data_IF_780809022516
#
_entry.id   IF_780809022516
#
_cell.length_a   1.000
_cell.length_b   1.000
_cell.length_c   1.000
_cell.angle_alpha   90.00
_cell.angle_beta   90.00
_cell.angle_gamma   90.00
#
_symmetry.space_group_name_H-M   'P 1'
#
loop_
_entity.id
_entity.type
_entity.pdbx_description
1 polymer ?
#
# COMPACT_ATOMS: atom_id res chain seq x y z
N UNK A 1 -51.30 -12.60 -47.21
CA UNK A 1 -51.39 -11.85 -45.96
C UNK A 1 -50.52 -12.01 -44.96
N UNK A 2 -50.33 -13.95 -44.64
CA UNK A 2 -49.13 -14.38 -43.26
C UNK A 2 -48.05 -14.10 -43.64
N UNK A 3 -47.57 -13.93 -45.16
CA UNK A 3 -45.97 -13.76 -45.74
C UNK A 3 -45.33 -12.37 -45.08
N UNK A 4 -46.22 -11.07 -45.35
CA UNK A 4 -46.28 -10.05 -44.87
C UNK A 4 -45.90 -9.54 -43.26
N UNK A 5 -46.98 -10.47 -42.51
CA UNK A 5 -47.03 -10.36 -41.00
C UNK A 5 -45.63 -11.29 -40.25
N UNK A 6 -45.35 -12.07 -41.15
CA UNK A 6 -43.73 -12.70 -40.50
C UNK A 6 -42.93 -11.86 -40.74
N UNK A 7 -42.63 -11.00 -42.07
CA UNK A 7 -41.96 -10.08 -42.74
C UNK A 7 -41.95 -8.93 -41.68
N UNK A 8 -42.92 -8.17 -41.45
CA UNK A 8 -43.50 -7.13 -40.33
C UNK A 8 -42.61 -7.49 -38.64
N UNK A 9 -42.69 -8.94 -37.94
CA UNK A 9 -42.23 -9.37 -37.24
C UNK A 9 -40.89 -9.34 -37.03
N UNK A 10 -40.03 -9.97 -38.21
CA UNK A 10 -39.05 -10.14 -38.26
C UNK A 10 -37.98 -9.24 -38.34
N UNK A 11 -38.18 -7.87 -39.38
CA UNK A 11 -38.14 -6.15 -39.70
C UNK A 11 -38.21 -5.81 -37.59
N UNK A 12 -39.45 -5.61 -36.71
CA UNK A 12 -39.45 -5.31 -35.69
C UNK A 12 -38.43 -6.12 -34.84
N UNK A 13 -38.10 -7.31 -34.63
CA UNK A 13 -36.68 -7.63 -34.29
C UNK A 13 -35.39 -7.44 -34.66
N UNK A 14 -35.70 -7.16 -35.66
CA UNK A 14 -33.73 -6.48 -36.42
C UNK A 14 -33.89 -5.38 -36.00
N UNK A 15 -34.33 -4.42 -35.72
CA UNK A 15 -34.63 -3.33 -35.25
C UNK A 15 -34.65 -3.35 -33.78
N UNK A 16 -35.17 -4.06 -33.04
CA UNK A 16 -34.98 -3.94 -31.83
C UNK A 16 -33.43 -4.99 -31.16
N UNK A 17 -33.03 -5.30 -31.85
CA UNK A 17 -31.59 -5.96 -31.93
C UNK A 17 -30.92 -4.54 -32.61
N UNK A 18 -30.59 -4.08 -33.15
CA UNK A 18 -30.12 -2.82 -33.51
C UNK A 18 -29.77 -2.02 -32.51
N UNK A 19 -30.65 -1.56 -31.97
CA UNK A 19 -30.88 -0.67 -30.78
C UNK A 19 -30.72 -1.02 -29.29
N UNK A 20 -30.69 -2.77 -29.24
CA UNK A 20 -30.25 -2.78 -27.91
C UNK A 20 -28.39 -3.33 -28.59
N UNK A 21 -27.73 -3.10 -29.25
CA UNK A 21 -25.93 -2.97 -29.72
C UNK A 21 -25.93 -1.42 -29.54
N UNK A 22 -26.42 -0.86 -30.61
CA UNK A 22 -26.47 0.91 -30.14
C UNK A 22 -26.33 1.23 -28.50
N UNK A 23 -27.48 0.38 -27.43
CA UNK A 23 -27.35 0.91 -26.09
C UNK A 23 -26.37 0.36 -25.54
N UNK A 24 -26.06 -0.63 -25.87
CA UNK A 24 -24.48 -1.13 -25.35
C UNK A 24 -23.82 -0.66 -25.73
N UNK A 25 -23.22 -0.27 -26.39
CA UNK A 25 -22.04 0.86 -27.05
C UNK A 25 -21.72 1.85 -26.72
N UNK A 26 -23.13 2.82 -26.32
CA UNK A 26 -23.37 3.55 -25.61
C UNK A 26 -22.76 3.68 -23.76
N UNK A 27 -23.54 2.69 -23.63
CA UNK A 27 -22.98 2.24 -21.84
C UNK A 27 -21.46 2.05 -22.11
N UNK A 28 -20.68 1.59 -22.65
CA UNK A 28 -19.62 0.44 -22.53
C UNK A 28 -18.81 2.17 -22.76
N UNK A 29 -19.18 2.87 -24.23
CA UNK A 29 -18.25 4.19 -23.62
C UNK A 29 -18.87 4.83 -22.66
N UNK A 30 -20.03 5.04 -21.90
CA UNK A 30 -20.30 5.88 -20.73
C UNK A 30 -19.20 5.71 -20.00
N UNK A 31 -19.43 3.90 -19.59
CA UNK A 31 -18.66 3.29 -18.45
C UNK A 31 -16.93 3.44 -18.73
N UNK A 32 -16.26 2.99 -20.14
CA UNK A 32 -15.01 3.52 -20.02
C UNK A 32 -14.52 5.41 -19.81
N UNK A 33 -15.53 6.39 -20.22
CA UNK A 33 -14.93 7.83 -20.09
C UNK A 33 -15.02 8.28 -18.68
N UNK A 34 -15.75 7.34 -17.61
CA UNK A 34 -16.08 7.63 -16.45
C UNK A 34 -14.85 7.19 -15.71
N UNK A 35 -14.75 5.73 -15.84
CA UNK A 35 -13.48 5.24 -15.78
C UNK A 35 -11.84 6.00 -16.14
N UNK A 36 -12.42 6.83 -17.08
CA UNK A 36 -10.58 7.30 -17.13
C UNK A 36 -10.88 8.66 -16.45
N UNK A 37 -12.07 9.53 -16.03
CA UNK A 37 -12.33 10.32 -15.32
C UNK A 37 -11.58 10.55 -13.87
N UNK A 38 -12.15 9.38 -13.30
CA UNK A 38 -11.69 8.58 -11.92
C UNK A 38 -10.36 8.45 -11.93
N UNK A 39 -9.83 7.64 -12.87
CA UNK A 39 -8.34 7.41 -12.67
C UNK A 39 -7.20 9.23 -12.83
N UNK A 40 -7.72 9.89 -13.84
CA UNK A 40 -7.49 11.62 -13.98
C UNK A 40 -7.76 11.76 -12.40
N UNK A 41 -8.71 12.03 -11.80
CA UNK A 41 -9.09 12.67 -10.54
C UNK A 41 -7.98 12.13 -9.31
N UNK A 42 -7.83 10.73 -9.32
CA UNK A 42 -6.97 10.05 -8.12
C UNK A 42 -5.69 10.11 -8.75
N UNK A 43 -5.33 10.15 -10.11
CA UNK A 43 -3.98 11.28 -9.96
C UNK A 43 -3.81 12.73 -9.96
N UNK A 44 -4.15 13.48 -9.80
CA UNK A 44 -4.55 14.74 -8.99
C UNK A 44 -4.71 14.69 -7.92
N UNK A 45 -5.35 13.93 -7.07
CA UNK A 45 -5.47 13.88 -5.55
C UNK A 45 -4.31 13.61 -4.99
N UNK A 46 -3.65 12.64 -5.63
CA UNK A 46 -1.71 11.55 -5.26
C UNK A 46 -1.02 12.55 -5.39
N UNK A 47 -1.16 13.66 -6.90
CA UNK A 47 -0.06 14.61 -7.24
C UNK A 47 -0.34 15.75 -6.07
N UNK A 48 -1.17 16.30 -5.57
CA UNK A 48 -1.51 17.05 -4.90
C UNK A 48 -1.21 16.54 -3.23
N UNK A 49 -1.84 15.56 -2.95
CA UNK A 49 -1.32 14.94 -1.88
C UNK A 49 0.56 15.12 -1.23
N UNK A 50 1.24 14.47 -2.24
CA UNK A 50 2.36 14.63 -2.42
C UNK A 50 3.28 15.83 -2.30
N UNK A 51 2.99 16.72 -3.25
CA UNK A 51 2.77 17.91 -3.38
C UNK A 51 3.14 18.62 -1.83
N UNK A 52 2.02 18.68 -1.49
CA UNK A 52 1.42 19.10 -0.04
C UNK A 52 2.55 18.56 1.24
N UNK A 53 2.32 17.53 1.08
CA UNK A 53 3.37 16.58 2.27
C UNK A 53 4.96 17.16 1.93
N UNK A 54 5.59 17.45 0.37
CA UNK A 54 6.66 18.01 0.37
C UNK A 54 6.59 19.49 1.18
N UNK A 55 5.63 20.32 1.13
CA UNK A 55 5.65 21.49 1.24
C UNK A 55 5.88 21.78 3.14
N UNK A 56 4.85 21.17 3.13
CA UNK A 56 4.74 21.03 4.64
C UNK A 56 5.47 20.01 5.22
N UNK A 57 5.85 19.00 5.34
CA UNK A 57 6.49 18.54 6.16
C UNK A 57 8.12 18.40 5.93
N UNK A 58 8.47 18.73 4.63
CA UNK A 58 10.16 18.85 3.98
C UNK A 58 10.83 19.84 4.34
N UNK A 59 9.89 20.74 3.47
CA UNK A 59 10.44 22.34 3.50
C UNK A 59 10.36 22.74 4.67
N UNK A 60 9.55 22.49 5.85
CA UNK A 60 9.70 23.04 7.27
C UNK A 60 10.56 22.49 7.85
N UNK A 61 11.34 20.92 8.02
CA UNK A 61 11.99 20.60 8.56
C UNK A 61 13.21 21.42 7.90
N UNK A 62 13.78 21.23 6.52
CA UNK A 62 14.79 22.02 5.85
C UNK A 62 14.85 23.03 6.73
N UNK A 63 13.87 24.19 6.12
CA UNK A 63 13.90 25.50 6.92
C UNK A 63 14.60 25.71 8.51
N UNK A 64 14.14 24.77 8.84
CA UNK A 64 14.11 25.22 10.81
C UNK A 64 15.78 24.21 10.43
N UNK A 65 16.13 23.41 9.50
CA UNK A 65 17.57 22.96 10.01
C UNK A 65 18.36 23.85 9.61
N UNK A 66 18.37 24.68 8.59
CA UNK A 66 18.99 25.62 8.49
C UNK A 66 19.40 26.91 9.13
N UNK A 67 18.11 27.53 10.11
CA UNK A 67 17.87 28.47 10.94
C UNK A 67 18.92 27.69 12.07
N UNK A 68 18.46 26.35 12.44
CA UNK A 68 19.64 25.88 13.41
C UNK A 68 21.27 26.26 12.96
N UNK A 69 21.35 25.43 11.79
CA UNK A 69 22.65 26.00 11.47
C UNK A 69 23.37 27.24 11.75
N UNK A 70 22.81 28.49 11.08
CA UNK A 70 22.81 29.56 11.02
C UNK A 70 22.91 30.21 12.31
N UNK A 71 22.42 29.90 13.32
CA UNK A 71 22.11 30.19 14.31
C UNK A 71 23.16 29.94 15.95
N UNK A 72 23.39 28.38 15.25
CA UNK A 72 24.21 27.81 16.43
C UNK A 72 25.90 27.40 16.17
N UNK A 73 26.35 27.85 16.92
CA UNK A 73 27.77 27.08 17.23
C UNK A 73 28.22 25.72 16.78
N UNK A 74 28.53 25.50 15.35
CA UNK A 74 28.82 24.27 14.91
C UNK A 74 30.16 23.87 15.67
N UNK A 75 31.23 24.34 16.09
CA UNK A 75 32.54 24.03 16.85
C UNK A 75 31.84 22.89 18.01
N UNK A 76 31.04 23.31 18.42
CA UNK A 76 30.16 22.37 20.00
C UNK A 76 29.33 21.21 19.06
N UNK A 77 30.32 19.92 19.66
CA UNK A 77 29.52 18.63 19.36
C UNK A 77 28.88 18.59 19.48
N UNK A 78 27.53 18.84 20.76
CA UNK A 78 26.16 18.86 20.40
C UNK A 78 25.43 19.53 19.98
N UNK A 79 25.70 21.07 19.11
CA UNK A 79 25.04 21.35 18.25
C UNK A 79 25.58 20.41 16.78
N UNK A 80 26.62 20.22 16.37
CA UNK A 80 26.34 19.32 15.29
C UNK A 80 26.29 17.57 15.18
N UNK A 81 26.07 17.09 16.09
CA UNK A 81 25.21 15.55 16.59
C UNK A 81 23.94 16.01 16.30
N UNK A 82 23.11 17.35 16.77
CA UNK A 82 22.23 17.89 16.40
C UNK A 82 21.83 17.79 15.02
N UNK A 83 22.58 18.67 14.49
CA UNK A 83 22.08 18.75 13.03
C UNK A 83 22.52 17.79 11.94
N UNK A 84 23.73 16.75 12.57
CA UNK A 84 23.49 15.39 11.95
C UNK A 84 22.34 14.78 12.42
N UNK A 85 21.37 14.87 12.89
CA UNK A 85 20.30 13.67 13.33
C UNK A 85 18.71 14.60 12.69
N UNK A 86 18.93 16.02 12.39
CA UNK A 86 17.96 16.75 11.72
C UNK A 86 17.85 16.25 10.28
N UNK A 87 19.41 16.30 9.61
CA UNK A 87 19.61 15.88 8.22
C UNK A 87 19.25 14.70 8.27
N UNK A 88 19.12 13.58 9.09
CA UNK A 88 18.99 11.89 8.94
C UNK A 88 17.27 12.06 8.73
N UNK A 89 16.62 12.72 9.80
CA UNK A 89 15.51 13.13 9.86
C UNK A 89 14.59 13.39 8.34
N UNK A 90 15.18 14.62 7.95
CA UNK A 90 14.69 15.01 6.93
C UNK A 90 15.39 14.25 5.16
N UNK A 91 16.49 13.45 5.47
CA UNK A 91 16.83 12.11 4.38
C UNK A 91 15.61 11.00 4.32
N UNK A 92 15.27 10.51 5.45
CA UNK A 92 14.37 9.77 5.96
C UNK A 92 12.68 10.04 5.49
N UNK A 93 12.49 10.91 5.76
CA UNK A 93 10.79 11.61 5.48
C UNK A 93 11.21 11.69 3.91
N UNK A 94 12.26 12.01 3.33
CA UNK A 94 12.19 12.07 1.66
C UNK A 94 11.97 10.76 1.04
N UNK A 95 12.89 9.75 1.51
CA UNK A 95 12.56 8.32 1.26
C UNK A 95 11.60 7.79 1.40
N UNK A 96 10.42 8.24 2.43
CA UNK A 96 9.26 7.89 3.24
C UNK A 96 8.22 8.55 1.71
N UNK A 97 8.45 9.36 1.57
CA UNK A 97 7.51 10.40 1.10
C UNK A 97 8.00 9.45 -0.66
N UNK A 98 8.76 9.19 -1.02
CA UNK A 98 9.50 8.60 -2.24
C UNK A 98 8.90 7.46 -2.77
N UNK A 99 9.28 6.21 -1.60
CA UNK A 99 8.83 5.11 -1.56
C UNK A 99 7.61 4.69 -1.28
N UNK A 100 6.50 5.45 -1.11
CA UNK A 100 5.21 5.53 -0.97
C UNK A 100 4.24 5.98 -2.11
N UNK A 101 5.47 6.57 -3.45
CA UNK A 101 4.62 6.67 -4.11
C UNK A 101 5.51 5.99 -5.31
N UNK A 102 6.46 5.19 -4.85
CA UNK A 102 7.02 3.81 -5.83
C UNK A 102 6.04 3.06 -6.64
N UNK A 103 5.83 3.72 -8.41
CA UNK A 103 5.36 1.98 -9.05
C UNK A 103 5.53 0.96 -8.28
N UNK A 104 4.48 -0.01 -8.12
CA UNK A 104 4.43 -1.72 -8.29
C UNK A 104 4.14 -2.10 -9.26
N UNK A 105 5.08 -2.99 -9.47
CA UNK A 105 5.50 -4.12 -10.39
C UNK A 105 4.47 -5.33 -10.02
N UNK A 106 3.18 -4.98 -10.73
CA UNK A 106 2.54 -6.43 -10.84
C UNK A 106 2.65 -7.61 -11.59
N UNK A 107 3.54 -7.56 -12.62
CA UNK A 107 3.81 -8.55 -13.13
C UNK A 107 4.69 -9.84 -12.65
N UNK A 108 5.42 -10.35 -13.72
CA UNK A 108 6.86 -11.43 -13.24
C UNK A 108 7.72 -11.21 -11.54
N UNK A 109 8.02 -9.47 -12.19
CA UNK A 109 8.80 -9.27 -10.81
C UNK A 109 8.37 -8.82 -9.58
N UNK A 110 7.05 -9.10 -9.37
CA UNK A 110 6.26 -8.74 -8.50
C UNK A 110 7.06 -9.56 -6.37
N UNK A 111 7.50 -9.93 -7.07
CA UNK A 111 8.04 -11.32 -5.84
C UNK A 111 9.74 -10.22 -5.34
N UNK A 112 10.23 -10.50 -6.40
CA UNK A 112 11.39 -9.62 -6.30
C UNK A 112 11.42 -8.34 -5.71
N UNK A 113 10.45 -7.71 -6.54
CA UNK A 113 10.33 -6.11 -5.49
C UNK A 113 10.08 -5.91 -4.39
N UNK A 114 8.89 -7.15 -3.65
CA UNK A 114 8.09 -7.41 -2.41
C UNK A 114 9.67 -8.01 -1.93
N UNK A 115 10.11 -8.74 -1.92
CA UNK A 115 11.33 -9.38 -1.36
C UNK A 115 12.62 -7.88 -0.82
N UNK A 116 12.54 -7.59 -2.17
CA UNK A 116 13.76 -6.47 -1.88
C UNK A 116 13.01 -5.02 -0.86
N UNK A 117 11.99 -4.94 -1.08
CA UNK A 117 11.46 -3.79 -0.12
C UNK A 117 11.47 -4.47 1.22
N UNK A 118 10.96 -5.46 1.41
CA UNK A 118 10.77 -6.07 2.41
C UNK A 118 12.64 -5.71 3.57
N UNK A 119 13.54 -6.67 2.80
CA UNK A 119 14.92 -6.83 3.07
C UNK A 119 15.25 -5.64 3.38
N UNK A 120 14.79 -4.55 2.58
CA UNK A 120 15.55 -3.02 2.69
C UNK A 120 15.34 -2.52 4.20
N UNK A 121 14.46 -2.88 5.01
CA UNK A 121 14.90 -2.78 6.41
C UNK A 121 15.54 -3.33 7.72
N UNK A 122 15.87 -4.45 6.84
CA UNK A 122 17.07 -5.15 7.72
C UNK A 122 18.16 -4.21 8.26
N UNK A 123 19.12 -4.62 9.28
CA UNK A 123 19.97 -3.63 9.83
C UNK A 123 20.98 -4.62 10.84
N UNK A 124 22.39 -4.29 11.12
CA UNK A 124 22.72 -4.72 12.01
C UNK A 124 21.82 -5.28 13.17
N UNK A 125 21.33 -4.70 13.60
CA UNK A 125 20.05 -4.43 14.93
C UNK A 125 18.95 -5.34 14.84
N UNK A 126 18.82 -5.59 13.09
CA UNK A 126 17.39 -5.79 12.78
C UNK A 126 17.24 -7.03 11.87
N UNK A 127 17.26 -8.19 12.23
CA UNK A 127 17.23 -9.37 11.36
C UNK A 127 15.92 -9.67 10.52
N UNK A 128 15.86 -9.63 9.30
CA UNK A 128 14.21 -9.78 8.12
C UNK A 128 14.56 -11.60 7.87
N UNK A 129 13.06 -12.08 8.26
CA UNK A 129 12.87 -13.39 8.03
C UNK A 129 12.06 -13.68 6.81
N UNK A 130 12.32 -13.26 5.60
CA UNK A 130 11.23 -13.43 4.66
C UNK A 130 10.53 -14.93 3.91
N UNK A 131 9.86 -15.67 4.44
CA UNK A 131 9.49 -16.45 3.40
C UNK A 131 8.08 -16.56 2.91
N UNK A 132 8.64 -16.29 1.41
CA UNK A 132 7.63 -15.93 0.13
C UNK A 132 7.12 -17.30 -1.04
N UNK A 133 7.70 -18.09 -0.79
CA UNK A 133 7.76 -19.40 -1.39
C UNK A 133 6.41 -19.42 -2.12
N UNK A 134 5.19 -19.40 -1.48
CA UNK A 134 4.02 -19.65 -1.78
C UNK A 134 3.57 -18.84 -2.90
N UNK A 135 3.75 -17.58 -2.95
CA UNK A 135 3.78 -16.23 -3.53
C UNK A 135 4.06 -16.98 -4.96
N UNK A 136 5.13 -17.86 -5.30
CA UNK A 136 5.31 -18.00 -6.63
C UNK A 136 4.32 -18.73 -7.47
N UNK A 137 3.28 -19.87 -6.60
CA UNK A 137 2.22 -20.73 -7.17
C UNK A 137 1.13 -19.87 -7.27
N UNK A 138 0.99 -19.08 -6.33
CA UNK A 138 -0.48 -18.34 -6.55
C UNK A 138 -0.85 -17.17 -7.63
N UNK A 139 -1.47 -17.37 -7.85
CA UNK A 139 -2.21 -16.30 -9.04
C UNK A 139 -3.12 -15.29 -8.51
N UNK A 140 -2.04 -13.95 -8.26
CA UNK A 140 -3.05 -13.00 -7.55
C UNK A 140 -3.33 -11.76 -8.45
N UNK A 141 -4.54 -10.97 -8.28
CA UNK A 141 -5.09 -10.01 -9.46
C UNK A 141 -3.80 -8.48 -9.00
N UNK A 142 -3.37 -7.97 -10.01
CA UNK A 142 -2.84 -6.61 -9.52
C UNK A 142 -3.06 -5.92 -8.34
N UNK A 143 -4.75 -6.37 -8.47
CA UNK A 143 -5.21 -5.17 -7.29
C UNK A 143 -4.64 -6.18 -5.99
N UNK A 144 -4.67 -7.29 -5.41
CA UNK A 144 -3.91 -7.48 -4.35
C UNK A 144 -2.69 -7.77 -4.32
N UNK A 145 -2.01 -7.57 -5.56
CA UNK A 145 -0.58 -7.27 -5.08
C UNK A 145 -0.12 -6.11 -4.85
N UNK A 146 -1.01 -5.01 -5.30
CA UNK A 146 -0.46 -3.86 -4.81
C UNK A 146 -1.26 -3.87 -3.45
N UNK A 147 -2.25 -3.91 -3.10
CA UNK A 147 -2.86 -4.15 -1.71
C UNK A 147 -1.97 -4.62 -0.53
N UNK A 148 -1.01 -5.66 -0.80
CA UNK A 148 -0.37 -6.68 0.12
C UNK A 148 1.04 -5.15 0.04
N UNK A 149 1.66 -5.57 -0.85
CA UNK A 149 2.97 -4.51 -0.93
C UNK A 149 2.68 -3.38 -0.09
N UNK A 150 1.84 -2.57 -0.44
CA UNK A 150 1.49 -1.29 0.57
C UNK A 150 1.61 -1.49 2.16
N UNK A 151 0.46 -3.08 2.38
CA UNK A 151 0.33 -3.57 3.92
C UNK A 151 1.60 -3.76 3.99
N UNK A 152 2.24 -4.22 3.48
CA UNK A 152 3.81 -5.37 4.13
C UNK A 152 4.59 -3.73 4.57
N UNK A 153 4.34 -3.07 3.64
CA UNK A 153 5.57 -1.79 3.54
C UNK A 153 5.12 -0.62 5.05
N UNK A 154 4.15 -0.61 4.75
CA UNK A 154 3.39 0.04 6.46
C UNK A 154 3.76 -0.90 7.68
N UNK A 155 3.27 -1.94 7.40
CA UNK A 155 3.61 -2.87 8.53
C UNK A 155 5.64 -2.74 9.11
N UNK A 156 6.03 -2.76 8.02
CA UNK A 156 7.56 -2.80 7.85
C UNK A 156 8.02 -1.37 8.44
N UNK A 157 7.47 0.15 8.29
CA UNK A 157 7.49 1.50 8.47
C UNK A 157 7.24 1.50 10.25
N UNK A 158 5.95 0.60 10.49
CA UNK A 158 5.49 1.11 12.07
C UNK A 158 6.93 0.19 12.77
N UNK A 159 7.11 -0.97 12.46
CA UNK A 159 8.16 -2.04 12.84
C UNK A 159 9.16 -1.35 13.22
N UNK A 160 9.81 -0.31 12.19
CA UNK A 160 11.35 0.30 12.14
C UNK A 160 11.07 1.59 13.11
N UNK A 161 9.61 2.23 13.71
CA UNK A 161 9.40 3.49 14.33
C UNK A 161 9.12 3.02 15.79
N UNK A 162 8.35 2.15 15.99
CA UNK A 162 7.80 1.74 17.48
C UNK A 162 8.45 0.74 18.03
N UNK A 163 8.88 -0.36 17.38
CA UNK A 163 8.71 -2.03 17.53
C UNK A 163 10.15 -2.52 18.67
N UNK A 164 11.12 -1.62 18.33
CA UNK A 164 12.77 -1.69 18.64
C UNK A 164 13.16 -3.44 18.79
N UNK A 165 12.14 -3.80 17.79
CA UNK A 165 12.34 -5.14 17.75
C UNK A 165 14.12 -5.68 16.95
N UNK A 166 14.45 -6.94 17.04
CA UNK A 166 15.41 -7.74 16.70
C UNK A 166 15.38 -8.59 15.59
N UNK A 167 14.26 -8.88 15.56
CA UNK A 167 14.09 -10.11 14.40
C UNK A 167 12.50 -9.77 14.49
N UNK A 168 11.91 -9.82 12.89
CA UNK A 168 11.06 -9.38 11.92
C UNK A 168 10.92 -11.04 11.33
N UNK A 169 9.37 -11.41 10.98
CA UNK A 169 9.43 -12.59 10.46
C UNK A 169 8.14 -12.30 9.48
N UNK A 170 8.22 -12.59 7.96
CA UNK A 170 6.98 -12.52 7.46
C UNK A 170 6.99 -13.95 6.48
N UNK A 171 5.42 -14.40 6.92
CA UNK A 171 5.74 -16.07 5.62
C UNK A 171 4.00 -15.89 5.26
N UNK A 172 3.97 -16.07 3.94
CA UNK A 172 2.64 -16.46 3.43
C UNK A 172 2.61 -18.22 2.90
N UNK A 173 1.48 -18.63 3.11
CA UNK A 173 1.01 -19.87 3.44
C UNK A 173 -0.30 -19.85 2.16
N UNK A 174 -0.30 -20.75 1.26
CA UNK A 174 -1.42 -20.99 0.74
C UNK A 174 -2.11 -22.16 1.10
N UNK A 175 -3.55 -21.75 1.13
CA UNK A 175 -4.50 -23.47 1.31
C UNK A 175 -5.36 -23.32 0.53
N UNK A 176 -6.60 -23.95 0.45
CA UNK A 176 -7.18 -24.67 -0.39
C UNK A 176 -8.54 -23.53 -0.76
N UNK A 177 -8.59 -22.85 0.35
CA UNK A 177 -9.64 -21.55 -0.05
C UNK A 177 -9.28 -20.03 -0.35
N UNK A 178 -7.71 -20.00 0.41
CA UNK A 178 -7.13 -18.31 0.82
C UNK A 178 -5.74 -18.61 0.72
N UNK A 179 -5.42 -17.32 0.69
CA UNK A 179 -3.66 -17.17 0.62
C UNK A 179 -3.77 -16.01 2.12
N UNK A 180 -2.92 -17.21 3.03
CA UNK A 180 -2.43 -16.40 4.42
C UNK A 180 -0.76 -16.07 4.56
N UNK A 181 -0.98 -14.40 5.20
CA UNK A 181 0.44 -13.53 5.22
C UNK A 181 0.39 -13.84 6.66
N UNK A 182 1.71 -14.00 7.37
CA UNK A 182 1.78 -13.75 8.82
C UNK A 182 2.35 -13.27 8.95
N UNK A 183 2.61 -11.86 9.71
CA UNK A 183 3.89 -11.02 10.02
C UNK A 183 4.07 -11.00 11.66
N UNK A 184 5.32 -11.53 12.01
CA UNK A 184 5.33 -11.73 13.49
C UNK A 184 6.71 -10.35 13.77
N UNK A 185 7.06 -10.00 14.67
CA UNK A 185 8.26 -9.02 15.21
C UNK A 185 8.66 -9.29 16.90
N UNK A 186 9.59 -9.72 17.58
CA UNK A 186 9.61 -9.63 18.89
C UNK A 186 9.78 -8.33 19.48
N UNK A 187 8.89 -7.19 19.07
CA UNK A 187 9.15 -6.04 19.75
C UNK A 187 8.82 -5.47 20.79
N UNK A 188 8.42 -4.39 21.64
CA UNK A 188 8.45 -4.37 22.36
C UNK A 188 6.80 -4.28 22.84
N UNK A 189 5.76 -4.79 21.61
CA UNK A 189 4.43 -4.68 21.39
C UNK A 189 3.89 -3.37 22.28
N UNK A 190 2.57 -3.32 22.68
CA UNK A 190 1.75 -2.46 22.92
C UNK A 190 0.56 -2.61 23.82
N UNK A 191 -0.40 -1.87 24.96
CA UNK A 191 -1.22 -2.64 25.10
C UNK A 191 -2.56 -1.33 25.16
N UNK A 192 -2.21 -0.59 24.08
CA UNK A 192 -2.96 0.85 23.48
C UNK A 192 -3.73 -0.22 22.58
N UNK A 193 -4.82 -0.70 22.67
CA UNK A 193 -5.81 -0.94 21.41
C UNK A 193 -6.20 0.03 20.39
N UNK A 194 -6.31 1.63 21.63
CA UNK A 194 -6.78 3.15 20.50
C UNK A 194 -5.65 2.89 19.66
N UNK A 195 -4.50 3.33 20.19
CA UNK A 195 -3.37 3.54 19.13
C UNK A 195 -3.40 2.77 18.16
N UNK A 196 -3.70 1.33 18.29
CA UNK A 196 -3.39 -0.04 16.87
C UNK A 196 -4.55 0.70 16.01
N UNK A 197 -5.56 0.79 16.64
CA UNK A 197 -6.62 0.82 15.44
C UNK A 197 -6.65 2.42 14.54
N UNK A 198 -5.79 3.30 15.20
CA UNK A 198 -5.54 4.85 14.75
C UNK A 198 -4.60 4.52 13.67
N UNK A 199 -3.46 3.97 14.00
CA UNK A 199 -2.13 3.62 13.10
C UNK A 199 -2.50 2.99 11.81
N UNK A 200 -3.27 1.93 12.17
CA UNK A 200 -3.33 0.71 10.98
C UNK A 200 -4.77 0.56 10.50
N UNK A 201 -5.47 1.83 10.36
CA UNK A 201 -6.81 2.35 10.12
C UNK A 201 -6.76 1.86 8.39
N UNK A 202 -5.38 2.28 7.74
CA UNK A 202 -5.34 2.27 6.56
C UNK A 202 -4.95 0.87 5.94
N UNK A 203 -4.59 0.25 7.09
CA UNK A 203 -4.11 -1.62 6.50
C UNK A 203 -5.37 -2.08 6.59
N UNK A 204 -6.22 -1.98 8.05
CA UNK A 204 -7.42 -2.75 7.75
C UNK A 204 -8.30 -2.10 6.58
N UNK A 205 -8.65 -0.90 6.11
CA UNK A 205 -8.76 -0.75 4.65
C UNK A 205 -8.87 -1.07 3.80
N UNK A 206 -7.40 -1.39 3.63
CA UNK A 206 -7.06 -1.72 2.39
C UNK A 206 -7.09 -3.19 2.33
N UNK A 207 -6.77 -4.01 3.15
CA UNK A 207 -7.37 -5.50 3.03
C UNK A 207 -9.00 -5.93 3.18
N UNK A 208 -9.74 -4.94 3.85
CA UNK A 208 -11.20 -5.21 3.43
C UNK A 208 -11.27 -4.47 2.01
N UNK A 209 -10.62 -3.88 0.92
CA UNK A 209 -10.98 -3.33 -0.19
C UNK A 209 -10.66 -4.37 -1.59
N UNK A 210 -10.06 -5.64 -1.15
CA UNK A 210 -9.73 -6.98 -1.81
C UNK A 210 -10.12 -8.08 -1.04
N UNK A 211 -11.83 -7.89 -0.42
CA UNK A 211 -12.23 -9.13 0.28
C UNK A 211 -11.06 -9.88 1.46
N UNK A 212 -10.10 -9.42 1.71
CA UNK A 212 -9.45 -10.22 2.95
C UNK A 212 -10.13 -9.55 4.38
N UNK A 213 -9.38 -10.52 5.22
CA UNK A 213 -9.45 -10.34 6.61
C UNK A 213 -7.55 -10.29 7.10
N UNK A 214 -8.20 -9.46 8.48
CA UNK A 214 -6.92 -9.19 9.57
C UNK A 214 -7.31 -8.96 10.69
N UNK A 215 -5.84 -9.53 11.71
CA UNK A 215 -6.29 -9.73 12.99
C UNK A 215 -5.17 -9.38 13.52
N UNK A 216 -4.80 -8.35 14.48
CA UNK A 216 -3.87 -8.05 15.35
C UNK A 216 -3.45 -8.70 16.54
N UNK A 217 -2.38 -9.22 17.22
CA UNK A 217 -2.42 -9.27 18.45
C UNK A 217 -1.13 -9.16 18.55
N UNK A 218 -1.27 -8.18 20.43
CA UNK A 218 -0.04 -7.47 20.88
C UNK A 218 -0.21 -7.99 21.93
N UNK A 219 0.97 -8.02 22.85
CA UNK A 219 1.03 -7.45 24.60
C UNK A 219 2.59 -6.67 24.38
N UNK A 220 2.49 -5.85 25.92
CA UNK A 220 3.21 -5.64 26.08
C UNK A 220 4.70 -6.53 26.30
N UNK A 221 5.87 -6.25 25.91
CA UNK A 221 7.12 -7.33 25.87
C UNK A 221 7.03 -8.38 24.82
N UNK A 222 6.39 -8.60 24.27
CA UNK A 222 5.51 -9.62 23.41
C UNK A 222 5.76 -9.54 21.62
N UNK A 223 6.32 -8.65 21.47
CA UNK A 223 5.85 -7.76 19.90
C UNK A 223 4.51 -7.85 19.58
N UNK A 224 4.80 -7.77 18.31
CA UNK A 224 3.62 -7.47 17.60
C UNK A 224 3.10 -8.49 16.22
N UNK A 225 2.16 -8.90 16.28
CA UNK A 225 1.99 -9.87 15.17
C UNK A 225 0.18 -9.45 14.52
N UNK A 226 0.46 -10.22 12.78
CA UNK A 226 -0.58 -9.83 12.23
C UNK A 226 -0.89 -10.96 11.72
N UNK A 227 -2.20 -11.55 11.56
CA UNK A 227 -2.59 -12.35 10.19
C UNK A 227 -3.58 -11.89 9.03
N UNK A 228 -3.13 -12.03 8.01
CA UNK A 228 -3.82 -11.57 6.98
C UNK A 228 -4.59 -12.59 6.20
N UNK A 229 -5.63 -12.85 5.69
CA UNK A 229 -6.34 -14.08 5.11
C UNK A 229 -7.16 -13.32 3.84
N UNK A 230 -6.37 -13.72 2.68
CA UNK A 230 -7.51 -13.20 1.08
C UNK A 230 -7.72 -14.32 0.86
N UNK A 231 -9.40 -14.52 0.49
CA UNK A 231 -9.73 -16.09 -0.28
C UNK A 231 -9.08 -15.75 -1.21
N UNK A 232 -9.77 -16.77 -2.42
CA UNK A 232 -8.98 -17.11 -3.07
C UNK A 232 -10.31 -16.56 -4.61
#
# INVERSE_FOLDING_TARGET
TEKTAYQDKMYGFIVLLILSVVVFILLYRFTIKKNKSKILETQYTTETKIAKRLHDELANDVHNTIAFAETQNLENEQNKETLLKNLDTIYQRARNISNENQEINTGKNYFEQLKHMINSYASDNINVIFNGSALHEVKLDSEIKIALYRVLQELMVNMKKHSNCSLVMIGFKETNSALEINYSDNGKGTDNQLQIKNGLQNVENRIFSINGNITFDTEPNKGFKVKITIPK
#
